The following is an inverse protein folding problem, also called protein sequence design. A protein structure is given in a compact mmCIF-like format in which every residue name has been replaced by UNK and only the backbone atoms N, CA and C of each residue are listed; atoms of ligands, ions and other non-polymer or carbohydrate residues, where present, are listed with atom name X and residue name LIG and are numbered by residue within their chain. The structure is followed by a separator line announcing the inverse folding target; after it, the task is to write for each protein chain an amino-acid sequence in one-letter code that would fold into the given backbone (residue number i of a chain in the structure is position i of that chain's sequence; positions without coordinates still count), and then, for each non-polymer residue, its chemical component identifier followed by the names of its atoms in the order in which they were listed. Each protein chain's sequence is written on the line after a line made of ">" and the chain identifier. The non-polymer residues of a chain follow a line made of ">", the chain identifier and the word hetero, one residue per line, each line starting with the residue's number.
data_IF_391553959919
#
_entry.id   IF_391553959919
#
_cell.length_a   1.000
_cell.length_b   1.000
_cell.length_c   1.000
_cell.angle_alpha   90.00
_cell.angle_beta   90.00
_cell.angle_gamma   90.00
#
_symmetry.space_group_name_H-M   'P 1'
#
loop_
_entity.id
_entity.type
_entity.pdbx_description
1 polymer ?
#
# COMPACT_ATOMS: atom_id res chain seq x y z
N UNK A 1 8.88 -14.02 15.00
CA UNK A 1 7.69 -13.46 15.08
C UNK A 1 7.84 -11.63 15.82
N UNK A 2 7.44 -10.43 14.75
CA UNK A 2 7.61 -9.38 15.33
C UNK A 2 6.21 -8.36 14.94
N UNK A 3 5.72 -7.84 15.57
CA UNK A 3 4.47 -7.25 15.58
C UNK A 3 4.73 -5.64 15.63
N UNK A 4 4.56 -4.98 14.55
CA UNK A 4 4.99 -3.59 13.86
C UNK A 4 3.78 -2.73 13.86
N UNK A 5 3.86 -1.46 13.55
CA UNK A 5 3.01 -0.63 13.64
C UNK A 5 1.42 -0.79 14.01
N UNK A 6 1.12 -1.09 15.32
CA UNK A 6 -0.11 -1.71 15.79
C UNK A 6 -0.95 -0.45 15.94
N UNK A 7 -1.72 0.33 15.74
CA UNK A 7 -2.35 1.64 16.00
C UNK A 7 -4.02 0.91 15.80
N UNK A 8 -4.62 2.01 17.02
CA UNK A 8 -5.96 1.94 17.03
C UNK A 8 -6.57 3.43 17.60
N UNK A 9 -7.60 3.43 16.37
CA UNK A 9 -8.63 4.79 16.70
C UNK A 9 -10.08 4.06 16.88
N UNK A 10 -10.51 5.43 18.14
CA UNK A 10 -11.73 5.19 18.47
C UNK A 10 -12.12 6.24 18.48
N UNK A 11 -13.57 7.21 18.09
CA UNK A 11 -14.00 7.78 18.37
C UNK A 11 -15.33 7.59 18.90
N UNK A 12 -15.90 8.16 19.83
CA UNK A 12 -17.71 8.31 20.45
C UNK A 12 -17.81 9.72 20.72
N UNK A 13 -19.18 9.84 20.01
CA UNK A 13 -19.37 11.51 20.20
C UNK A 13 -20.62 11.35 19.39
N UNK A 14 -21.51 12.75 19.64
CA UNK A 14 -22.95 12.81 18.88
C UNK A 14 -23.19 12.66 17.57
N UNK A 15 -21.83 13.16 16.80
CA UNK A 15 -21.67 13.39 15.14
C UNK A 15 -20.55 12.16 14.52
N UNK A 16 -19.89 11.70 15.54
CA UNK A 16 -18.64 10.77 15.16
C UNK A 16 -19.03 9.86 15.92
N UNK A 17 -18.96 8.51 15.16
CA UNK A 17 -18.22 6.93 16.38
C UNK A 17 -18.22 5.93 15.18
N UNK A 18 -16.81 5.72 15.75
CA UNK A 18 -16.03 4.46 14.80
C UNK A 18 -15.06 3.98 15.96
N UNK A 19 -14.52 3.19 14.77
CA UNK A 19 -13.57 2.15 15.71
C UNK A 19 -12.70 1.58 14.36
N UNK A 20 -11.28 1.83 14.69
CA UNK A 20 -10.57 1.05 13.65
C UNK A 20 -9.22 1.05 14.02
N UNK A 21 -8.77 0.06 13.43
CA UNK A 21 -7.48 -0.58 13.93
C UNK A 21 -6.22 -0.87 12.97
N UNK A 22 -5.14 -0.70 12.86
CA UNK A 22 -4.17 -1.37 11.60
C UNK A 22 -2.66 -2.31 12.74
N UNK A 23 -2.15 -2.78 12.15
CA UNK A 23 -1.24 -4.30 12.37
C UNK A 23 -0.54 -4.35 11.01
N UNK A 24 0.74 -4.15 11.23
CA UNK A 24 2.05 -5.36 10.54
C UNK A 24 2.74 -5.85 11.26
N UNK A 25 3.74 -6.94 10.39
CA UNK A 25 4.35 -7.73 11.17
C UNK A 25 5.03 -9.19 10.51
N UNK A 26 5.61 -9.58 11.13
CA UNK A 26 6.91 -10.57 10.61
C UNK A 26 6.62 -11.89 11.01
N UNK A 27 5.94 -12.83 10.36
CA UNK A 27 6.35 -14.10 10.75
C UNK A 27 6.84 -15.28 9.84
N UNK A 28 7.40 -16.37 10.53
CA UNK A 28 8.78 -16.81 9.64
C UNK A 28 8.26 -17.45 8.47
N UNK A 29 7.34 -17.49 8.38
CA UNK A 29 7.35 -17.85 6.57
C UNK A 29 6.51 -16.97 5.76
N UNK A 30 5.53 -15.49 6.30
CA UNK A 30 5.53 -14.81 5.77
C UNK A 30 5.84 -13.05 6.24
N UNK A 31 5.48 -12.26 5.63
CA UNK A 31 5.26 -10.74 6.30
C UNK A 31 4.01 -10.08 6.02
N UNK A 32 3.27 -9.93 7.24
CA UNK A 32 1.96 -8.96 7.18
C UNK A 32 2.41 -7.53 7.08
N UNK A 33 1.89 -6.55 5.46
CA UNK A 33 2.73 -5.53 5.20
C UNK A 33 1.62 -4.67 5.92
N UNK A 34 0.52 -4.78 5.63
CA UNK A 34 -0.52 -4.22 6.73
C UNK A 34 -1.87 -4.79 6.72
N UNK A 35 -2.69 -4.59 8.00
CA UNK A 35 -4.52 -5.18 7.73
C UNK A 35 -4.56 -4.08 8.56
N UNK A 36 -5.33 -3.48 7.86
CA UNK A 36 -6.40 -1.93 8.53
C UNK A 36 -8.06 -2.13 8.28
N UNK A 37 -8.30 -1.74 9.37
CA UNK A 37 -9.98 -1.67 9.41
C UNK A 37 -10.40 -0.40 9.91
N UNK A 38 -11.14 0.33 9.39
CA UNK A 38 -12.54 1.40 9.83
C UNK A 38 -13.91 1.15 9.94
N UNK A 39 -14.71 0.92 10.78
CA UNK A 39 -16.07 1.61 10.90
C UNK A 39 -16.68 2.01 11.06
N UNK A 40 -17.94 2.93 11.24
CA UNK A 40 -18.69 3.86 11.61
C UNK A 40 -18.25 5.11 10.66
N UNK A 41 -18.47 6.51 11.66
CA UNK A 41 -18.96 7.92 10.75
C UNK A 41 -17.56 8.66 11.44
N UNK A 42 -17.01 8.95 10.81
CA UNK A 42 -15.88 9.48 10.97
C UNK A 42 -16.16 11.42 9.81
N UNK A 43 -16.04 12.32 10.23
CA UNK A 43 -15.68 13.43 9.86
C UNK A 43 -13.98 13.78 9.74
N UNK A 44 -13.41 13.40 9.59
CA UNK A 44 -11.76 13.80 9.14
C UNK A 44 -11.05 12.38 8.55
N UNK A 45 -10.83 12.59 6.94
CA UNK A 45 -10.15 11.62 6.79
C UNK A 45 -8.88 11.16 7.28
N UNK A 46 -7.93 12.01 8.25
CA UNK A 46 -6.91 11.79 9.19
C UNK A 46 -7.27 10.54 9.47
N UNK A 47 -7.94 9.76 10.01
CA UNK A 47 -8.43 8.92 11.18
C UNK A 47 -8.03 8.33 9.63
N UNK A 48 -8.34 8.07 8.95
CA UNK A 48 -8.45 6.54 7.97
C UNK A 48 -6.67 6.63 7.60
N UNK A 49 -6.32 7.77 7.57
CA UNK A 49 -4.57 8.25 6.62
C UNK A 49 -3.82 7.52 7.66
N UNK A 50 -4.54 7.73 9.52
CA UNK A 50 -3.34 7.40 10.22
C UNK A 50 -3.34 5.25 10.48
N UNK A 51 -4.17 4.97 10.22
CA UNK A 51 -4.66 3.31 9.83
C UNK A 51 -4.21 2.94 8.24
N UNK A 52 -4.09 3.43 7.06
CA UNK A 52 -3.60 3.09 6.44
C UNK A 52 -3.21 4.87 5.25
N UNK A 53 -1.59 4.80 5.42
CA UNK A 53 -1.16 5.92 4.99
C UNK A 53 -1.33 6.08 3.46
N UNK A 54 -1.48 5.24 2.72
CA UNK A 54 -1.82 4.91 1.40
C UNK A 54 -2.89 5.25 1.01
N UNK A 55 -3.89 5.23 1.73
CA UNK A 55 -5.53 5.24 1.59
C UNK A 55 -5.97 6.38 0.74
N UNK A 56 -5.36 7.69 1.16
CA UNK A 56 -5.23 8.46 -0.22
C UNK A 56 -5.56 8.61 -1.24
N UNK A 57 -4.31 7.85 -1.59
CA UNK A 57 -4.02 7.84 -3.11
C UNK A 57 -5.28 7.11 -3.82
N UNK A 58 -6.04 6.39 -3.57
CA UNK A 58 -6.80 5.28 -4.01
C UNK A 58 -8.60 5.67 -3.31
N UNK A 59 -8.84 6.27 -2.51
CA UNK A 59 -10.01 6.34 -1.96
C UNK A 59 -10.26 7.87 -2.46
N UNK A 60 -9.22 8.95 -2.41
CA UNK A 60 -9.42 10.50 -2.35
C UNK A 60 -9.99 11.07 -1.22
N UNK A 61 -9.34 12.20 -0.46
CA UNK A 61 -9.72 12.70 0.54
C UNK A 61 -10.76 13.34 0.39
N UNK A 62 -12.09 12.59 1.13
CA UNK A 62 -13.49 12.71 1.50
C UNK A 62 -14.21 12.77 3.07
N UNK A 63 -14.55 13.52 2.99
CA UNK A 63 -15.86 13.19 4.32
C UNK A 63 -17.03 13.68 4.06
N UNK A 64 -17.89 13.86 5.28
CA UNK A 64 -17.67 12.40 6.15
C UNK A 64 -17.61 10.96 5.61
N UNK A 65 -16.77 10.13 5.75
CA UNK A 65 -16.69 8.84 5.70
C UNK A 65 -17.92 8.15 6.77
N UNK A 66 -18.75 7.38 6.27
CA UNK A 66 -20.01 6.83 6.72
C UNK A 66 -19.46 5.05 6.12
N UNK A 67 -19.29 4.04 6.89
CA UNK A 67 -19.50 2.75 6.39
C UNK A 67 -18.30 2.41 7.25
N UNK A 68 -17.40 1.38 6.17
CA UNK A 68 -16.48 0.16 6.48
C UNK A 68 -15.31 0.32 5.49
N UNK A 69 -14.45 -0.32 6.15
CA UNK A 69 -12.96 -0.14 4.95
C UNK A 69 -12.38 -1.25 5.95
N UNK A 70 -11.55 -2.07 4.60
CA UNK A 70 -10.87 -3.13 5.66
C UNK A 70 -9.68 -3.04 4.26
N UNK A 71 -8.56 -3.82 4.42
CA UNK A 71 -7.63 -3.38 3.76
C UNK A 71 -6.70 -4.85 4.37
N UNK A 72 -5.80 -5.90 3.63
CA UNK A 72 -4.64 -6.61 3.91
C UNK A 72 -3.92 -7.30 3.17
N UNK A 73 -2.51 -7.23 3.26
CA UNK A 73 -1.21 -6.91 2.42
C UNK A 73 -0.65 -7.63 3.38
N UNK A 74 0.12 -9.44 2.13
CA UNK A 74 1.03 -9.82 2.79
C UNK A 74 2.01 -10.27 1.69
N UNK A 75 3.55 -10.45 2.11
CA UNK A 75 4.57 -11.13 1.57
C UNK A 75 5.15 -12.52 1.89
N UNK A 76 5.20 -13.56 0.72
CA UNK A 76 5.81 -14.60 0.71
C UNK A 76 6.95 -14.75 0.29
N UNK A 77 8.45 -15.37 0.89
CA UNK A 77 9.37 -15.62 0.63
C UNK A 77 9.12 -16.84 -0.46
N UNK A 78 9.49 -16.61 -1.73
CA UNK A 78 9.12 -17.45 -2.86
C UNK A 78 10.58 -18.91 -2.55
N UNK A 79 11.32 -18.13 -2.63
CA UNK A 79 12.84 -18.63 -2.42
C UNK A 79 14.12 -18.01 -1.88
N UNK A 80 14.49 -18.89 -0.83
CA UNK A 80 15.39 -17.99 0.37
C UNK A 80 17.05 -18.56 0.31
N UNK A 81 18.34 -18.38 -0.33
CA UNK A 81 19.49 -18.82 0.28
C UNK A 81 20.28 -17.80 1.01
N UNK A 82 19.23 -17.44 2.04
CA UNK A 82 20.09 -16.33 2.64
C UNK A 82 20.07 -15.00 2.31
N UNK A 83 21.48 -14.83 2.36
CA UNK A 83 21.88 -13.54 1.39
C UNK A 83 22.38 -13.30 -0.10
N UNK A 84 22.59 -14.21 -0.80
CA UNK A 84 22.75 -14.69 -1.76
C UNK A 84 21.71 -14.21 -2.63
N UNK A 85 20.71 -14.64 -2.43
CA UNK A 85 19.58 -14.86 -3.37
C UNK A 85 18.29 -15.10 -2.41
N UNK A 86 17.13 -13.87 -3.46
CA UNK A 86 15.93 -13.73 -2.16
C UNK A 86 14.86 -13.66 -3.10
N UNK A 87 14.04 -14.23 -3.56
CA UNK A 87 12.88 -13.90 -4.21
C UNK A 87 11.41 -14.13 -3.47
N UNK A 88 10.48 -13.34 -3.49
CA UNK A 88 9.78 -13.14 -3.04
C UNK A 88 8.46 -12.68 -3.88
N UNK A 89 7.14 -12.91 -3.40
CA UNK A 89 5.67 -12.21 -4.14
C UNK A 89 4.75 -11.57 -3.00
N UNK A 90 4.02 -10.50 -3.08
CA UNK A 90 3.41 -9.79 -2.62
C UNK A 90 1.94 -10.17 -3.13
N UNK A 91 0.77 -9.98 -2.67
CA UNK A 91 -0.66 -10.17 -2.95
C UNK A 91 -1.16 -8.40 -1.51
N UNK A 92 -1.66 -7.94 -2.14
CA UNK A 92 -2.74 -6.33 -1.80
C UNK A 92 -4.39 -6.95 -1.92
N UNK A 93 -5.01 -6.52 -1.13
CA UNK A 93 -6.76 -6.79 -1.41
C UNK A 93 -7.25 -5.81 -0.08
N UNK A 94 -8.07 -4.65 -0.87
CA UNK A 94 -9.13 -3.91 0.10
C UNK A 94 -10.23 -4.06 -0.24
N UNK A 95 -11.19 -3.04 0.18
CA UNK A 95 -12.62 -3.08 0.19
C UNK A 95 -13.42 -1.89 0.92
N UNK A 96 -13.89 -1.40 0.61
CA UNK A 96 -14.77 -0.29 1.36
C UNK A 96 -16.31 0.38 0.82
N UNK A 97 -16.64 0.59 1.56
CA UNK A 97 -18.32 1.09 1.83
C UNK A 97 -18.19 2.36 2.34
N UNK A 98 -18.47 3.63 1.83
CA UNK A 98 -18.70 5.05 2.32
C UNK A 98 -19.86 5.66 1.47
N UNK A 99 -21.03 5.20 2.36
CA UNK A 99 -22.10 5.83 1.38
C UNK A 99 -22.32 7.11 0.89
N UNK A 100 -22.94 7.32 -0.34
CA UNK A 100 -23.08 6.42 -0.98
C UNK A 100 -22.14 5.11 -1.85
N UNK A 101 -20.40 5.41 -1.80
CA UNK A 101 -19.77 5.54 -2.05
C UNK A 101 -18.91 3.98 -2.10
N UNK A 102 -18.49 3.24 -2.75
CA UNK A 102 -18.01 1.69 -2.71
C UNK A 102 -16.88 1.11 -3.81
N UNK A 103 -15.59 0.55 -3.34
CA UNK A 103 -14.67 0.07 -3.86
C UNK A 103 -13.89 -0.90 -3.78
N UNK A 104 -12.88 -1.21 -4.23
CA UNK A 104 -12.06 -2.14 -4.19
C UNK A 104 -10.51 -2.00 -4.70
N UNK A 105 -9.74 -2.47 -4.23
CA UNK A 105 -8.65 -2.69 -4.90
C UNK A 105 -7.75 -3.46 -4.51
N UNK A 106 -6.94 -4.61 -5.88
CA UNK A 106 -6.47 -5.25 -6.20
C UNK A 106 -4.89 -5.54 -6.10
N UNK A 107 -3.99 -5.91 -5.76
CA UNK A 107 -2.39 -5.79 -5.80
C UNK A 107 -1.84 -6.55 -5.91
N UNK A 108 -0.70 -6.37 -6.62
CA UNK A 108 0.77 -7.65 -6.58
C UNK A 108 1.96 -6.96 -6.57
N UNK A 109 2.85 -7.98 -5.63
CA UNK A 109 4.46 -7.02 -5.78
C UNK A 109 5.44 -8.33 -6.11
N UNK A 110 6.72 -8.04 -6.33
CA UNK A 110 7.88 -9.05 -6.77
C UNK A 110 8.95 -8.31 -6.23
N UNK A 111 9.60 -8.76 -5.18
CA UNK A 111 11.00 -8.52 -4.72
C UNK A 111 11.72 -9.79 -4.54
N UNK A 112 13.55 -8.77 -4.98
CA UNK A 112 14.34 -9.82 -5.24
C UNK A 112 15.61 -9.45 -4.58
N UNK A 113 16.60 -10.38 -3.59
CA UNK A 113 17.82 -9.56 -3.26
C UNK A 113 19.19 -10.85 -4.10
N UNK A 114 20.12 -10.48 -4.61
CA UNK A 114 21.03 -10.72 -5.51
C UNK A 114 22.40 -10.43 -4.62
N UNK A 115 23.33 -11.66 -4.62
CA UNK A 115 24.70 -11.18 -3.64
C UNK A 115 24.55 -10.17 -2.66
N UNK A 116 23.84 -9.97 -1.81
CA UNK A 116 23.43 -9.18 -0.64
C UNK A 116 23.52 -7.62 -1.04
N UNK A 117 23.61 -7.49 -2.49
CA UNK A 117 24.11 -6.31 -2.95
C UNK A 117 23.09 -5.65 -3.60
N UNK A 118 22.69 -6.36 -4.37
CA UNK A 118 21.62 -5.76 -5.54
C UNK A 118 19.83 -6.19 -5.26
N UNK A 119 19.23 -5.40 -5.06
CA UNK A 119 18.04 -5.11 -4.61
C UNK A 119 17.15 -4.92 -6.04
N UNK A 120 16.09 -5.27 -5.98
CA UNK A 120 14.78 -5.06 -6.74
C UNK A 120 13.49 -5.32 -6.03
N UNK A 121 12.65 -4.34 -6.26
CA UNK A 121 10.91 -4.50 -6.22
C UNK A 121 10.50 -3.54 -7.24
N UNK A 122 9.16 -4.45 -7.59
CA UNK A 122 8.09 -3.68 -8.18
C UNK A 122 6.70 -3.84 -7.69
N UNK A 123 5.69 -3.42 -7.79
CA UNK A 123 4.16 -3.59 -7.54
C UNK A 123 3.10 -3.10 -7.94
N UNK A 124 2.28 -3.43 -7.87
CA UNK A 124 1.67 -3.03 -9.05
C UNK A 124 0.35 -3.00 -7.99
N UNK A 125 -0.74 -2.10 -8.25
CA UNK A 125 -1.66 -1.61 -7.42
C UNK A 125 -3.41 -1.16 -8.37
N UNK A 126 -4.45 -2.05 -8.58
CA UNK A 126 -6.16 -1.32 -9.49
C UNK A 126 -6.32 -1.31 -8.25
N UNK A 127 -7.74 -0.53 -8.75
CA UNK A 127 -8.63 0.21 -8.23
C UNK A 127 -10.17 0.11 -8.86
N UNK A 128 -10.99 -0.64 -8.57
CA UNK A 128 -12.45 -0.02 -9.00
C UNK A 128 -13.45 0.58 -7.88
N UNK A 129 -13.78 1.85 -8.30
CA UNK A 129 -14.70 1.97 -7.39
C UNK A 129 -16.13 2.47 -8.23
N UNK A 130 -17.19 2.87 -7.50
CA UNK A 130 -18.46 3.90 -7.71
C UNK A 130 -18.04 5.05 -6.39
N UNK A 131 -18.21 5.78 -7.51
CA UNK A 131 -18.20 7.32 -6.76
C UNK A 131 -19.31 7.91 -7.16
N UNK A 132 -20.38 8.11 -6.62
CA UNK A 132 -21.95 8.44 -6.72
C UNK A 132 -22.58 7.88 -8.31
N UNK A 133 -22.76 8.30 -9.18
CA UNK A 133 -22.85 7.77 -10.41
C UNK A 133 -21.91 7.67 -11.42
N UNK A 134 -20.28 7.63 -10.77
CA UNK A 134 -19.67 7.17 -11.90
C UNK A 134 -18.63 6.15 -11.57
N UNK A 135 -18.19 5.40 -12.49
CA UNK A 135 -16.68 4.43 -12.07
C UNK A 135 -15.52 4.75 -12.48
N UNK A 136 -14.98 4.98 -11.18
CA UNK A 136 -13.54 5.19 -11.52
C UNK A 136 -12.62 3.75 -11.45
N UNK A 137 -11.90 3.50 -12.68
CA UNK A 137 -10.72 2.64 -12.27
C UNK A 137 -9.33 3.54 -12.79
N UNK A 138 -8.52 3.09 -11.65
CA UNK A 138 -6.79 3.58 -11.65
C UNK A 138 -6.03 2.21 -11.09
N UNK A 139 -4.83 2.10 -12.31
CA UNK A 139 -4.04 1.47 -11.99
C UNK A 139 -2.42 1.60 -12.10
N UNK A 140 -2.18 1.52 -10.69
CA UNK A 140 -0.44 1.87 -10.49
C UNK A 140 0.40 1.13 -10.61
N UNK A 141 1.52 1.43 -10.54
CA UNK A 141 2.65 0.56 -10.75
C UNK A 141 4.22 1.52 -10.14
N UNK A 142 4.72 0.62 -9.76
CA UNK A 142 6.30 1.03 -9.61
C UNK A 142 7.09 0.19 -9.25
N UNK A 143 8.26 0.53 -9.71
CA UNK A 143 9.49 -0.12 -9.39
C UNK A 143 10.69 0.52 -8.77
N UNK A 144 11.54 0.04 -7.76
CA UNK A 144 12.84 0.73 -6.70
C UNK A 144 13.99 -0.22 -7.29
N UNK A 145 15.11 0.06 -7.56
CA UNK A 145 16.05 -1.11 -7.47
C UNK A 145 17.14 -0.21 -6.39
N UNK A 146 18.15 -0.97 -5.81
CA UNK A 146 19.43 -0.58 -5.22
C UNK A 146 20.61 -1.37 -5.13
N UNK A 147 21.60 -0.86 -4.99
CA UNK A 147 23.20 -1.08 -4.50
C UNK A 147 23.35 -0.99 -3.05
N UNK A 148 24.08 -1.97 -2.37
CA UNK A 148 24.26 -1.84 -1.47
C UNK A 148 23.53 -2.90 0.19
N UNK A 149 23.75 -2.36 1.15
CA UNK A 149 22.68 -2.83 2.44
C UNK A 149 21.44 -3.22 1.95
N UNK A 150 20.71 -2.44 1.34
CA UNK A 150 19.38 -2.25 1.12
C UNK A 150 18.61 -3.60 1.56
N UNK A 151 17.05 -3.41 1.92
CA UNK A 151 15.79 -4.11 2.56
C UNK A 151 14.50 -3.94 1.80
N UNK A 152 15.06 -4.95 0.39
CA UNK A 152 14.15 -5.12 -0.55
C UNK A 152 12.53 -5.42 -0.07
N UNK A 153 12.57 -6.52 0.81
CA UNK A 153 11.45 -6.91 2.01
C UNK A 153 10.75 -5.95 2.26
N UNK A 154 10.82 -4.60 2.88
CA UNK A 154 10.50 -3.49 3.67
C UNK A 154 9.61 -2.39 2.33
N UNK A 155 10.21 -2.59 1.49
CA UNK A 155 9.99 -1.60 0.32
C UNK A 155 8.32 -1.94 0.12
N UNK A 156 7.45 -1.07 0.56
CA UNK A 156 6.06 -1.14 0.19
C UNK A 156 5.34 0.29 -1.09
N UNK A 157 6.57 0.89 -0.94
CA UNK A 157 6.54 1.77 -1.74
C UNK A 157 7.47 2.71 -2.09
N UNK A 158 7.36 3.68 -2.87
CA UNK A 158 8.63 4.35 -3.57
C UNK A 158 9.30 5.09 -2.64
N UNK A 159 8.17 5.47 -1.16
CA UNK A 159 8.61 6.31 -0.34
C UNK A 159 9.65 5.39 0.51
N UNK A 160 9.48 4.15 0.67
CA UNK A 160 9.99 3.14 1.62
C UNK A 160 11.75 3.10 0.63
N UNK A 161 11.60 3.03 -0.83
CA UNK A 161 12.57 2.70 -1.41
C UNK A 161 13.58 3.95 -1.40
N UNK A 162 13.26 5.36 -1.28
CA UNK A 162 13.88 6.41 -1.07
C UNK A 162 14.51 6.65 0.17
N UNK A 163 13.83 6.15 1.27
CA UNK A 163 14.32 6.41 2.78
C UNK A 163 14.99 4.77 3.07
N UNK A 164 15.51 3.87 2.55
CA UNK A 164 16.21 3.00 2.80
C UNK A 164 17.48 3.63 3.17
N UNK A 165 18.26 3.75 4.17
CA UNK A 165 19.29 3.46 4.93
C UNK A 165 20.71 2.91 4.21
N UNK A 166 21.73 3.20 4.17
CA UNK A 166 22.63 2.48 3.77
C UNK A 166 22.91 1.36 2.03
N UNK A 167 22.03 2.22 1.19
CA UNK A 167 22.14 2.13 -0.26
C UNK A 167 21.78 3.00 -0.69
N UNK A 168 22.55 2.84 -1.97
CA UNK A 168 21.97 4.03 -2.97
C UNK A 168 21.05 3.34 -3.76
N UNK A 169 19.73 4.27 -4.18
CA UNK A 169 18.21 3.65 -4.70
C UNK A 169 18.27 4.71 -5.86
N UNK A 170 17.30 3.86 -6.76
CA UNK A 170 16.22 4.53 -8.22
C UNK A 170 15.05 3.94 -7.94
N UNK A 171 14.29 5.00 -8.38
CA UNK A 171 12.32 4.25 -8.40
C UNK A 171 12.34 4.83 -10.33
N UNK A 172 10.81 4.13 -10.28
CA UNK A 172 10.33 4.60 -10.97
C UNK A 172 8.53 3.88 -11.12
N UNK A 173 7.67 5.32 -11.37
CA UNK A 173 6.56 4.79 -11.35
C UNK A 173 5.64 4.83 -12.28
N UNK A 174 4.43 4.28 -12.99
CA UNK A 174 3.40 4.48 -14.03
C UNK A 174 2.46 4.66 -13.69
N UNK A 175 1.40 4.62 -14.35
CA UNK A 175 -0.49 4.73 -14.23
C UNK A 175 -1.02 4.95 -14.67
N UNK A 176 -2.05 4.59 -15.18
CA UNK A 176 -3.09 4.49 -16.00
C UNK A 176 -4.96 4.88 -15.22
N UNK A 177 -5.79 5.67 -15.48
CA UNK A 177 -6.51 5.73 -14.81
C UNK A 177 -7.76 5.94 -15.93
N UNK A 178 -9.09 5.43 -15.93
CA UNK A 178 -10.35 5.44 -16.20
C UNK A 178 -11.02 6.44 -15.78
N UNK A 179 -11.66 7.70 -15.87
CA UNK A 179 -13.16 8.21 -15.60
C UNK A 179 -13.77 9.09 -17.03
N UNK A 180 -14.70 7.56 -17.91
CA UNK A 180 -15.42 7.78 -18.96
C UNK A 180 -14.07 8.03 -20.10
N UNK A 181 -12.82 8.22 -20.04
CA UNK A 181 -11.56 8.03 -21.14
C UNK A 181 -10.84 7.68 -20.43
N UNK A 182 -9.30 6.69 -20.82
CA UNK A 182 -8.23 6.76 -20.58
C UNK A 182 -7.08 7.62 -20.54
N UNK A 183 -6.38 7.77 -19.45
CA UNK A 183 -5.03 9.03 -19.32
C UNK A 183 -4.27 8.13 -18.58
N UNK A 184 -3.15 8.26 -19.21
CA UNK A 184 -1.66 7.96 -19.20
C UNK A 184 -0.63 8.18 -18.45
N UNK A 185 -0.58 8.10 -17.30
CA UNK A 185 0.33 8.63 -16.45
C UNK A 185 1.34 8.29 -16.67
N UNK A 186 2.52 8.74 -17.64
CA UNK A 186 4.14 8.62 -17.72
C UNK A 186 4.78 7.96 -17.07
N UNK A 187 5.84 7.55 -17.49
CA UNK A 187 7.45 7.14 -16.14
C UNK A 187 7.44 7.94 -15.23
N UNK A 188 7.54 8.35 -14.51
CA UNK A 188 7.99 9.12 -13.72
C UNK A 188 9.24 8.37 -12.92
N UNK A 189 10.64 8.62 -13.45
CA UNK A 189 11.85 7.92 -12.69
C UNK A 189 12.65 8.51 -12.29
N UNK A 190 13.01 8.42 -10.87
CA UNK A 190 14.11 9.23 -9.82
C UNK A 190 15.41 8.79 -10.06
N UNK A 191 16.04 9.31 -9.82
CA UNK A 191 17.30 8.48 -9.14
C UNK A 191 18.04 9.68 -8.65
N UNK A 192 18.99 8.70 -7.35
CA UNK A 192 19.91 9.55 -6.60
C UNK A 192 19.24 10.70 -5.36
N UNK A 193 19.58 10.00 -4.14
CA UNK A 193 20.50 10.86 -3.21
C UNK A 193 21.48 10.52 -2.74
#
# INVERSE_FOLDING_TARGET
>A
MVIKNLGLEVGVGAIENYLGATASGRFESYTLNIIAFLIGKTCDFKVLERLDPQVGEFIGEKVPLIGAYVRGAASIPIYNIGCFFKLGAGADIGAWYFHPDYGGLVGGSIYGKLACLASLRGGVITIGAKVGDEFFFSGTGWGGAGIGFCSPEDWLSVSDVRNDDWCLTGDATFGAEYTGSWDIIGPDVNCCD
#
